data_IF_756251428424
#
_entry.id   IF_756251428424
#
_cell.length_a   1.000
_cell.length_b   1.000
_cell.length_c   1.000
_cell.angle_alpha   90.00
_cell.angle_beta   90.00
_cell.angle_gamma   90.00
#
_symmetry.space_group_name_H-M   'P 1'
#
loop_
_entity.id
_entity.type
_entity.pdbx_description
1 polymer ?
#
# COMPACT_ATOMS: atom_id res chain seq x y z
N UNK A 1 -8.36 18.63 14.82
CA UNK A 1 -9.87 18.25 15.83
C UNK A 1 -9.92 16.82 15.44
N UNK A 2 -9.84 15.71 16.85
CA UNK A 2 -9.67 14.59 16.44
C UNK A 2 -11.51 14.28 16.36
N UNK A 3 -12.27 13.79 15.76
CA UNK A 3 -13.51 13.52 15.65
C UNK A 3 -14.32 11.79 15.94
N UNK A 4 -13.71 10.96 14.91
CA UNK A 4 -14.27 9.78 15.23
C UNK A 4 -15.33 9.25 15.46
N UNK A 5 -15.83 9.74 14.37
CA UNK A 5 -17.87 9.24 14.19
C UNK A 5 -17.75 9.13 12.07
N UNK A 6 -18.93 8.44 12.19
CA UNK A 6 -19.31 8.14 10.87
C UNK A 6 -19.87 9.62 9.94
N UNK A 7 -19.10 9.58 8.77
CA UNK A 7 -19.33 10.57 7.81
C UNK A 7 -20.71 11.40 7.37
N UNK A 8 -21.56 10.10 8.11
CA UNK A 8 -23.15 10.26 7.74
C UNK A 8 -23.57 11.51 9.43
N UNK A 9 -22.87 11.36 10.33
CA UNK A 9 -23.59 11.77 11.31
C UNK A 9 -22.69 12.82 11.83
N UNK A 10 -21.67 13.42 11.01
CA UNK A 10 -21.09 14.63 11.19
C UNK A 10 -21.14 16.00 10.32
N UNK A 11 -21.65 15.28 9.17
CA UNK A 11 -21.72 15.61 8.28
C UNK A 11 -22.21 17.01 8.04
N UNK A 12 -23.22 17.51 8.84
CA UNK A 12 -24.25 18.80 8.78
C UNK A 12 -23.11 19.92 9.86
N UNK A 13 -22.24 19.15 10.79
CA UNK A 13 -21.72 20.17 12.03
C UNK A 13 -19.67 20.68 11.40
N UNK A 14 -19.92 19.58 10.29
CA UNK A 14 -18.39 19.46 9.74
C UNK A 14 -18.18 20.82 9.49
N UNK A 15 -19.24 21.58 8.65
CA UNK A 15 -18.90 22.89 8.01
C UNK A 15 -18.43 23.70 9.26
N UNK A 16 -19.48 23.74 10.08
CA UNK A 16 -19.14 24.32 11.43
C UNK A 16 -17.60 23.79 12.23
N UNK A 17 -17.40 23.56 12.62
CA UNK A 17 -16.03 22.81 12.96
C UNK A 17 -14.83 23.20 12.70
N UNK A 18 -15.11 22.95 11.16
CA UNK A 18 -13.98 23.67 10.25
C UNK A 18 -13.58 25.23 10.31
N UNK A 19 -15.22 25.97 10.19
CA UNK A 19 -15.21 27.26 10.48
C UNK A 19 -14.77 27.82 12.23
N UNK A 20 -14.86 27.13 13.04
CA UNK A 20 -14.44 27.36 14.19
C UNK A 20 -12.65 27.45 14.39
N UNK A 21 -12.50 25.85 13.70
CA UNK A 21 -10.58 25.42 13.43
C UNK A 21 -10.03 26.93 12.87
N UNK A 22 -10.79 27.06 11.58
CA UNK A 22 -10.26 27.91 10.88
C UNK A 22 -10.53 29.87 11.96
N UNK A 23 -11.49 29.82 12.72
CA UNK A 23 -10.93 31.46 13.38
C UNK A 23 -10.47 31.09 14.16
N UNK A 24 -10.13 30.13 14.83
CA UNK A 24 -8.93 29.68 16.10
C UNK A 24 -7.21 30.12 15.69
N UNK A 25 -7.11 29.55 14.27
CA UNK A 25 -6.17 29.32 13.27
C UNK A 25 -5.73 30.95 13.03
N UNK A 26 -7.06 31.33 12.27
CA UNK A 26 -6.32 33.38 12.13
C UNK A 26 -6.03 33.85 13.13
N UNK A 27 -6.93 33.65 14.56
CA UNK A 27 -6.68 34.52 15.84
C UNK A 27 -4.87 34.08 16.56
N UNK A 28 -4.41 32.67 16.23
CA UNK A 28 -3.62 32.39 16.42
C UNK A 28 -2.34 33.12 15.57
N UNK A 29 -2.35 32.89 14.58
CA UNK A 29 -1.77 34.13 13.65
C UNK A 29 -1.40 35.55 13.71
N UNK A 30 -3.03 36.23 14.23
CA UNK A 30 -2.28 37.48 14.29
C UNK A 30 -1.71 37.90 15.56
N UNK A 31 -1.65 36.92 16.32
CA UNK A 31 -0.91 36.83 17.63
C UNK A 31 0.44 37.33 17.48
N UNK A 32 1.19 37.18 16.30
CA UNK A 32 2.78 37.07 16.00
C UNK A 32 3.04 38.33 14.82
N UNK A 33 1.77 38.90 14.98
CA UNK A 33 1.87 40.58 14.37
C UNK A 33 2.65 41.24 13.18
N UNK A 34 2.61 40.12 12.18
CA UNK A 34 3.01 40.41 10.49
C UNK A 34 1.47 40.47 9.60
N UNK A 35 0.62 40.09 10.04
CA UNK A 35 -0.26 39.96 9.13
C UNK A 35 -1.38 40.62 8.48
N UNK A 36 -1.35 42.43 9.18
CA UNK A 36 -2.43 43.47 8.50
C UNK A 36 -2.26 43.20 7.19
N UNK A 37 -1.29 43.41 6.08
CA UNK A 37 -1.29 43.14 4.52
C UNK A 37 -1.75 42.20 3.81
N UNK A 38 -1.14 40.74 4.04
CA UNK A 38 -1.10 40.10 3.61
C UNK A 38 -2.40 38.85 3.73
N UNK A 39 -2.96 38.55 2.50
CA UNK A 39 -4.29 37.76 2.39
C UNK A 39 -3.85 36.06 3.11
N UNK A 40 -4.44 35.68 3.78
CA UNK A 40 -4.02 34.10 4.31
C UNK A 40 -4.57 33.38 3.52
N UNK A 41 -3.63 32.35 2.82
CA UNK A 41 -4.25 31.01 2.09
C UNK A 41 -4.93 30.46 2.96
N UNK A 42 -5.77 29.62 2.94
CA UNK A 42 -6.53 28.74 4.02
C UNK A 42 -6.96 27.07 3.44
N UNK A 43 -6.24 25.94 3.88
CA UNK A 43 -6.42 24.88 3.47
C UNK A 43 -7.00 23.69 4.49
N UNK A 44 -8.29 23.34 3.73
CA UNK A 44 -9.20 22.58 4.61
C UNK A 44 -9.09 20.80 4.72
N UNK A 45 -8.50 20.09 5.74
CA UNK A 45 -8.29 18.34 5.14
C UNK A 45 -8.74 17.92 6.31
N UNK A 46 -9.96 16.66 5.93
CA UNK A 46 -10.45 15.92 7.10
C UNK A 46 -9.00 14.55 6.61
N UNK A 47 -8.85 13.80 7.70
CA UNK A 47 -8.75 11.94 7.74
C UNK A 47 -9.97 11.22 7.23
N UNK A 48 -9.87 10.53 6.70
CA UNK A 48 -11.15 9.60 6.05
C UNK A 48 -10.80 8.50 6.21
N UNK A 49 -11.26 7.36 7.22
CA UNK A 49 -11.11 5.77 6.83
C UNK A 49 -12.29 5.10 6.63
N UNK A 50 -12.71 4.01 6.36
CA UNK A 50 -13.32 2.90 6.82
C UNK A 50 -13.44 2.51 8.20
N UNK A 51 -14.98 2.53 8.73
CA UNK A 51 -15.13 2.13 9.87
C UNK A 51 -14.34 0.55 9.86
N UNK A 52 -13.02 0.53 11.08
CA UNK A 52 -12.32 -0.54 11.59
C UNK A 52 -11.33 -0.39 11.22
N UNK A 53 -11.01 0.18 9.59
CA UNK A 53 -9.74 0.31 9.04
C UNK A 53 -8.78 1.28 9.83
N UNK A 54 -7.36 0.94 9.86
CA UNK A 54 -6.77 1.95 10.71
C UNK A 54 -6.02 3.16 10.12
N UNK A 55 -5.72 2.58 8.51
CA UNK A 55 -4.90 3.82 7.72
C UNK A 55 -6.23 4.58 7.30
N UNK A 56 -5.86 6.08 7.57
CA UNK A 56 -6.37 7.17 7.07
C UNK A 56 -6.08 7.96 5.84
N UNK A 57 -6.56 8.49 5.17
CA UNK A 57 -6.21 8.82 3.86
C UNK A 57 -7.19 10.72 4.11
N UNK A 58 -5.88 11.69 3.95
CA UNK A 58 -6.27 12.81 3.73
C UNK A 58 -6.84 13.59 2.65
N UNK A 59 -7.97 13.99 2.71
CA UNK A 59 -8.77 14.81 1.82
C UNK A 59 -9.42 15.80 2.07
N UNK A 60 -8.75 16.60 0.97
CA UNK A 60 -9.31 18.08 0.60
C UNK A 60 -10.59 18.41 1.06
N UNK A 61 -11.22 19.13 1.56
CA UNK A 61 -12.49 19.64 1.94
C UNK A 61 -12.68 21.28 1.20
N UNK A 62 -14.08 21.02 0.29
CA UNK A 62 -14.30 22.41 -0.73
C UNK A 62 -14.96 22.71 -0.06
N UNK A 63 -15.42 24.21 0.54
CA UNK A 63 -16.70 24.79 1.35
C UNK A 63 -17.55 25.24 -0.05
N UNK A 64 -18.94 25.11 0.02
CA UNK A 64 -19.51 24.17 0.70
C UNK A 64 -19.44 22.40 -0.09
N UNK A 65 -19.35 21.74 1.09
CA UNK A 65 -18.90 19.99 0.49
C UNK A 65 -20.01 19.17 1.33
N UNK A 66 -20.78 19.07 0.21
CA UNK A 66 -21.75 17.95 0.25
C UNK A 66 -20.99 16.51 0.69
N UNK A 67 -21.65 16.00 2.05
CA UNK A 67 -20.99 14.82 1.98
C UNK A 67 -20.69 13.29 1.29
N UNK A 68 -21.58 13.94 -0.20
CA UNK A 68 -21.61 12.46 -1.23
C UNK A 68 -19.92 12.90 -2.01
N UNK A 69 -20.25 14.54 -2.56
CA UNK A 69 -18.83 15.05 -2.45
C UNK A 69 -17.47 14.67 -2.20
N UNK A 70 -17.04 14.85 -0.84
CA UNK A 70 -16.51 14.17 -0.11
C UNK A 70 -16.42 12.36 -0.07
N UNK A 71 -17.27 11.94 0.28
CA UNK A 71 -17.37 10.48 -0.21
C UNK A 71 -16.68 9.94 -1.38
N UNK A 72 -17.09 10.80 -2.60
CA UNK A 72 -16.99 10.03 -3.57
C UNK A 72 -15.20 10.64 -4.01
N UNK A 73 -14.51 11.66 -3.40
CA UNK A 73 -13.24 12.22 -3.75
C UNK A 73 -12.16 10.94 -2.47
N UNK A 74 -12.99 10.65 -1.43
CA UNK A 74 -12.36 9.67 -0.75
C UNK A 74 -13.03 8.14 -1.47
N UNK A 75 -13.12 7.94 -2.26
CA UNK A 75 -13.89 6.65 -2.86
C UNK A 75 -12.86 6.68 -4.37
N UNK A 76 -12.67 8.05 -4.70
CA UNK A 76 -11.44 8.32 -6.08
C UNK A 76 -9.93 7.59 -5.25
N UNK A 77 -9.76 8.53 -4.30
CA UNK A 77 -8.22 8.36 -3.41
C UNK A 77 -7.81 6.95 -2.93
N UNK A 78 -8.75 6.18 -2.63
CA UNK A 78 -8.86 4.73 -1.78
C UNK A 78 -8.88 3.78 -3.14
N UNK A 79 -9.35 4.17 -4.15
CA UNK A 79 -8.92 3.14 -5.36
C UNK A 79 -7.93 3.50 -5.78
N UNK A 80 -7.09 4.73 -6.24
CA UNK A 80 -5.94 5.08 -6.46
C UNK A 80 -4.89 4.20 -5.32
N UNK A 81 -5.36 4.48 -4.43
CA UNK A 81 -3.71 4.04 -3.27
C UNK A 81 -4.40 3.13 -2.82
N UNK A 82 -5.56 1.77 -3.01
CA UNK A 82 -5.46 0.19 -2.40
C UNK A 82 -5.95 -0.25 -3.90
N UNK A 83 -6.37 0.20 -4.40
CA UNK A 83 -7.15 -1.01 -6.36
C UNK A 83 -8.13 -1.60 -6.09
N UNK A 84 -8.76 -1.38 -5.08
CA UNK A 84 -10.42 -2.05 -5.07
C UNK A 84 -10.86 -0.97 -4.06
N UNK A 85 -12.81 -0.91 -3.56
CA UNK A 85 -13.44 -0.41 -2.87
C UNK A 85 -14.39 -1.40 -1.89
N UNK A 86 -14.10 -1.52 -0.67
CA UNK A 86 -15.28 -2.22 0.46
C UNK A 86 -16.53 -1.94 0.10
N UNK A 87 -17.59 -2.82 -0.32
CA UNK A 87 -18.14 -2.47 -0.19
C UNK A 87 -18.98 -3.01 1.34
N UNK A 88 -20.19 -2.22 1.97
CA UNK A 88 -20.74 -2.17 2.55
C UNK A 88 -20.31 -1.66 4.31
N UNK A 89 -19.20 -0.76 4.30
CA UNK A 89 -18.97 -0.21 5.33
C UNK A 89 -18.79 1.28 5.50
N UNK A 90 -18.81 1.57 6.41
CA UNK A 90 -19.20 3.14 6.76
C UNK A 90 -17.58 3.79 6.84
N UNK A 91 -17.73 5.08 6.27
CA UNK A 91 -16.63 6.31 6.32
C UNK A 91 -17.05 6.48 7.13
N UNK A 92 -15.56 7.12 8.43
CA UNK A 92 -15.80 7.70 9.62
C UNK A 92 -14.47 8.85 9.16
N UNK A 93 -14.68 9.76 9.72
CA UNK A 93 -13.59 11.28 9.82
C UNK A 93 -13.22 10.79 11.01
N UNK A 94 -12.06 10.79 10.57
CA UNK A 94 -11.20 10.64 11.95
C UNK A 94 -10.36 12.11 12.68
N UNK A 95 -9.96 12.79 11.96
CA UNK A 95 -9.96 14.17 12.21
C UNK A 95 -10.27 15.67 11.08
N UNK A 96 -10.09 16.93 11.92
CA UNK A 96 -10.21 17.74 10.58
C UNK A 96 -8.88 18.70 10.72
N UNK A 97 -8.38 19.12 9.75
CA UNK A 97 -7.40 20.42 9.95
C UNK A 97 -7.96 21.15 9.02
N UNK A 98 -7.83 22.30 9.68
CA UNK A 98 -7.48 24.06 9.03
C UNK A 98 -6.15 24.33 8.74
N UNK A 99 -5.26 24.53 7.72
CA UNK A 99 -4.02 25.20 7.72
C UNK A 99 -4.11 26.63 7.32
N UNK A 100 -3.43 27.22 8.21
CA UNK A 100 -3.66 29.19 7.68
C UNK A 100 -2.34 29.43 7.49
N UNK A 101 -2.05 29.81 6.15
CA UNK A 101 -0.80 30.27 5.66
C UNK A 101 -0.88 31.67 5.48
N UNK A 102 0.13 32.54 5.62
CA UNK A 102 0.42 33.62 5.05
C UNK A 102 2.15 33.76 4.27
N UNK A 103 1.52 34.13 3.27
CA UNK A 103 2.95 34.14 2.36
C UNK A 103 3.90 35.17 3.02
N UNK A 104 4.80 34.18 2.85
CA UNK A 104 6.49 35.72 3.72
C UNK A 104 6.58 36.23 2.30
N UNK A 105 6.25 37.74 2.07
CA UNK A 105 6.44 38.60 1.39
C UNK A 105 8.06 39.04 0.88
N UNK A 106 8.79 38.15 1.90
CA UNK A 106 10.17 38.17 1.54
C UNK A 106 11.19 37.06 1.25
N UNK A 107 10.50 36.03 1.71
CA UNK A 107 10.16 34.66 1.15
C UNK A 107 10.01 33.90 0.33
N UNK A 108 10.55 34.50 -1.13
CA UNK A 108 10.35 33.90 -3.09
C UNK A 108 11.02 32.42 -3.08
N UNK A 109 10.03 31.29 -2.59
CA UNK A 109 10.80 30.06 -2.77
C UNK A 109 11.97 29.30 -2.12
N UNK A 110 12.16 28.31 -2.08
CA UNK A 110 13.46 28.02 -1.30
C UNK A 110 14.93 28.89 -1.68
N UNK A 111 15.44 29.08 -0.45
CA UNK A 111 16.77 30.04 -0.62
C UNK A 111 17.47 29.88 -1.98
N UNK A 112 16.73 30.80 -2.97
CA UNK A 112 17.31 31.16 -3.88
C UNK A 112 18.85 32.23 -3.40
N UNK A 113 20.12 31.22 -3.56
CA UNK A 113 21.05 31.86 -3.39
C UNK A 113 21.15 32.64 -4.71
N UNK A 114 21.04 33.90 -4.98
CA UNK A 114 21.79 34.40 -5.99
C UNK A 114 22.42 33.42 -6.74
N UNK A 115 21.90 33.21 -8.22
CA UNK A 115 23.31 32.28 -9.05
C UNK A 115 25.07 33.31 -8.66
N UNK A 116 25.89 32.69 -8.94
CA UNK A 116 27.15 33.40 -8.03
C UNK A 116 27.05 34.08 -9.79
N UNK A 117 27.44 34.95 -8.78
CA UNK A 117 28.12 35.92 -10.72
C UNK A 117 29.85 35.48 -10.57
N UNK A 118 29.67 35.22 -11.90
CA UNK A 118 31.61 34.00 -12.09
C UNK A 118 32.31 34.93 -12.16
N UNK A 119 33.38 35.07 -10.78
CA UNK A 119 33.84 35.95 -9.85
C UNK A 119 35.01 35.72 -11.42
N UNK A 120 35.28 37.48 -11.76
CA UNK A 120 36.77 37.67 -12.93
C UNK A 120 37.71 36.79 -12.69
N UNK A 121 37.97 36.91 -11.13
CA UNK A 121 39.67 36.36 -10.77
C UNK A 121 39.53 34.94 -10.62
N UNK A 122 38.57 34.32 -10.18
CA UNK A 122 37.94 32.96 -10.27
C UNK A 122 38.51 32.37 -11.41
N UNK A 123 37.64 33.21 -12.75
CA UNK A 123 37.48 32.70 -13.89
C UNK A 123 39.05 32.59 -14.61
N UNK A 124 39.76 33.78 -13.99
CA UNK A 124 41.14 34.24 -14.27
C UNK A 124 42.22 32.60 -14.09
N UNK A 125 42.00 32.07 -12.46
CA UNK A 125 42.84 30.97 -11.96
C UNK A 125 42.25 30.00 -12.26
N UNK A 126 40.89 29.44 -12.58
CA UNK A 126 40.16 28.45 -12.99
C UNK A 126 40.92 28.21 -14.76
N UNK A 127 41.34 29.36 -15.41
CA UNK A 127 42.27 29.00 -16.32
C UNK A 127 43.54 28.56 -16.63
N UNK A 128 43.99 28.26 -15.23
CA UNK A 128 44.98 26.55 -14.79
C UNK A 128 44.27 26.02 -14.49
N UNK A 129 43.79 24.91 -15.47
CA UNK A 129 42.98 24.34 -15.55
C UNK A 129 43.81 22.63 -14.82
N UNK A 130 43.69 21.99 -13.49
CA UNK A 130 44.69 21.01 -13.28
C UNK A 130 43.64 19.72 -14.03
N UNK A 131 44.66 18.90 -14.92
CA UNK A 131 43.88 17.48 -15.35
C UNK A 131 43.94 16.51 -14.02
N UNK A 132 43.10 16.07 -13.84
CA UNK A 132 42.53 14.74 -12.91
C UNK A 132 42.85 13.88 -13.80
N UNK A 133 43.28 12.86 -13.29
CA UNK A 133 42.94 11.02 -13.45
C UNK A 133 41.83 10.63 -12.41
N UNK A 134 40.48 10.23 -13.04
CA UNK A 134 39.50 9.67 -12.21
C UNK A 134 39.65 8.59 -12.48
N UNK A 135 38.74 7.38 -11.52
CA UNK A 135 38.51 6.16 -12.01
C UNK A 135 37.10 5.99 -11.99
N UNK A 136 36.43 5.54 -13.17
CA UNK A 136 35.16 5.26 -13.16
C UNK A 136 34.77 4.09 -14.13
N UNK A 137 35.10 2.91 -14.33
CA UNK A 137 34.77 2.03 -14.74
C UNK A 137 36.06 2.08 -15.66
N UNK A 138 36.80 2.80 -15.77
CA UNK A 138 38.14 3.10 -16.58
C UNK A 138 38.64 4.74 -16.16
N UNK A 139 39.99 4.73 -16.11
CA UNK A 139 40.88 6.10 -15.88
C UNK A 139 40.49 6.98 -16.97
N UNK A 140 39.60 8.20 -16.47
CA UNK A 140 39.03 8.60 -17.41
C UNK A 140 40.17 10.40 -16.99
N UNK A 141 40.61 11.08 -18.23
CA UNK A 141 41.18 12.74 -17.72
C UNK A 141 39.83 13.19 -17.13
N UNK A 142 39.90 14.27 -16.64
CA UNK A 142 38.86 15.06 -16.42
C UNK A 142 39.38 16.52 -15.92
N UNK A 143 38.58 17.48 -15.96
CA UNK A 143 38.97 18.72 -15.88
C UNK A 143 38.65 19.21 -14.71
N UNK A 144 39.10 20.05 -13.80
CA UNK A 144 38.95 20.83 -12.76
C UNK A 144 38.01 22.34 -12.47
N UNK A 145 37.04 22.62 -12.81
CA UNK A 145 36.07 23.59 -13.03
C UNK A 145 36.01 23.68 -11.14
N UNK A 146 36.33 24.84 -10.47
CA UNK A 146 35.41 25.83 -9.94
C UNK A 146 34.15 26.08 -10.00
N UNK A 147 33.35 25.84 -9.58
CA UNK A 147 31.59 26.17 -9.30
C UNK A 147 31.54 27.77 -9.14
N UNK A 148 32.36 28.34 -8.26
CA UNK A 148 31.96 30.15 -8.52
C UNK A 148 32.59 30.45 -10.03
N UNK A 149 33.06 29.43 -11.12
CA UNK A 149 33.59 30.37 -11.87
C UNK A 149 32.23 30.59 -13.33
N UNK A 150 31.56 29.69 -13.15
CA UNK A 150 29.98 29.29 -13.56
C UNK A 150 28.89 30.41 -13.30
N UNK A 151 28.25 30.66 -14.60
CA UNK A 151 27.53 31.97 -14.84
C UNK A 151 26.06 30.84 -14.72
N UNK A 152 24.87 30.97 -14.12
CA UNK A 152 23.38 31.31 -14.68
C UNK A 152 23.29 30.42 -16.08
N UNK A 153 22.56 29.21 -16.55
CA UNK A 153 22.78 28.83 -17.76
C UNK A 153 23.95 28.23 -18.22
N UNK A 154 25.40 28.64 -17.24
CA UNK A 154 26.55 27.93 -18.31
C UNK A 154 25.90 26.58 -18.18
N UNK A 155 26.55 26.10 -19.77
CA UNK A 155 26.85 24.11 -19.08
C UNK A 155 28.02 23.84 -19.41
N UNK A 156 28.54 22.52 -18.93
CA UNK A 156 29.97 22.32 -18.96
C UNK A 156 29.50 20.69 -18.84
N UNK A 157 30.24 20.23 -19.87
CA UNK A 157 29.90 18.28 -20.11
C UNK A 157 31.08 18.19 -19.68
N UNK A 158 30.75 16.62 -18.91
CA UNK A 158 31.63 16.01 -18.31
C UNK A 158 32.34 14.85 -19.85
N UNK A 159 33.67 14.70 -19.19
CA UNK A 159 34.28 14.24 -17.99
C UNK A 159 34.44 15.33 -17.14
N UNK A 160 34.36 16.33 -15.75
CA UNK A 160 35.09 16.83 -15.45
C UNK A 160 34.66 17.05 -13.58
N UNK A 161 35.40 17.34 -12.77
CA UNK A 161 35.49 17.99 -11.81
C UNK A 161 34.74 19.28 -11.09
N UNK A 162 33.71 19.50 -10.70
CA UNK A 162 33.30 20.22 -10.34
C UNK A 162 33.51 20.66 -8.99
N UNK A 163 34.66 21.38 -8.44
CA UNK A 163 34.61 21.41 -7.28
C UNK A 163 34.20 23.06 -6.77
N UNK A 164 33.68 22.93 -5.37
CA UNK A 164 32.97 24.32 -4.32
C UNK A 164 33.68 23.85 -3.04
N UNK A 165 33.73 25.36 -2.18
CA UNK A 165 34.35 25.13 -0.78
C UNK A 165 33.59 23.73 -0.04
N UNK A 166 32.23 23.32 -0.02
CA UNK A 166 32.04 22.28 0.64
C UNK A 166 31.30 20.99 -0.06
N UNK A 167 31.64 20.81 -1.45
CA UNK A 167 31.60 19.90 -2.13
C UNK A 167 32.07 19.63 -3.25
N UNK A 168 32.35 17.99 -3.76
CA UNK A 168 33.16 18.15 -4.87
C UNK A 168 32.03 16.91 -5.91
N UNK A 169 31.64 17.31 -7.16
CA UNK A 169 30.59 16.51 -7.71
C UNK A 169 31.49 16.26 -9.18
N UNK A 170 31.31 15.09 -9.48
CA UNK A 170 31.69 14.84 -11.02
C UNK A 170 31.19 14.56 -11.15
N UNK A 171 31.03 15.11 -12.72
CA UNK A 171 30.23 15.08 -13.63
C UNK A 171 30.79 13.83 -14.72
N UNK A 172 30.26 12.88 -15.09
CA UNK A 172 30.46 11.32 -15.76
C UNK A 172 30.27 12.16 -17.27
N UNK A 173 30.90 11.13 -18.37
CA UNK A 173 30.95 11.28 -19.35
C UNK A 173 29.57 11.10 -20.30
N UNK A 174 28.91 11.99 -20.69
CA UNK A 174 27.73 11.83 -21.40
C UNK A 174 26.32 12.78 -20.23
N UNK A 175 27.09 13.11 -19.46
CA UNK A 175 26.40 13.93 -18.73
C UNK A 175 26.51 15.50 -18.54
N UNK A 176 25.49 16.51 -18.86
CA UNK A 176 25.65 17.93 -18.54
C UNK A 176 25.61 18.78 -17.50
N UNK A 177 26.46 19.52 -16.73
CA UNK A 177 25.84 20.16 -15.77
C UNK A 177 25.74 21.61 -16.25
N UNK A 178 24.13 22.30 -15.19
CA UNK A 178 24.23 23.53 -15.97
C UNK A 178 23.60 24.36 -14.00
N UNK A 179 23.69 25.49 -14.46
CA UNK A 179 23.75 26.20 -12.88
C UNK A 179 22.52 26.70 -13.79
N UNK A 180 20.97 26.90 -12.17
CA UNK A 180 20.02 26.98 -13.17
C UNK A 180 19.75 28.37 -12.03
N UNK A 181 18.32 29.14 -12.21
CA UNK A 181 18.27 30.70 -11.66
C UNK A 181 18.36 30.20 -10.33
N UNK A 182 18.58 29.48 -9.40
CA UNK A 182 18.44 29.07 -7.99
C UNK A 182 19.97 28.94 -7.87
N UNK A 183 20.67 28.88 -8.48
CA UNK A 183 22.00 28.57 -8.29
C UNK A 183 22.36 27.03 -8.22
N UNK A 184 21.72 26.44 -8.23
CA UNK A 184 21.78 24.57 -8.23
C UNK A 184 22.00 24.03 -9.28
N UNK A 185 22.76 23.17 -9.37
CA UNK A 185 23.64 22.38 -10.31
C UNK A 185 22.33 21.55 -10.93
N UNK A 186 21.95 21.34 -11.97
CA UNK A 186 20.99 20.40 -12.33
C UNK A 186 22.30 19.70 -13.29
N UNK A 187 22.22 18.32 -12.88
CA UNK A 187 22.49 17.19 -13.81
C UNK A 187 21.59 16.62 -15.06
N UNK A 188 21.80 16.68 -16.31
CA UNK A 188 21.10 16.56 -17.59
C UNK A 188 21.86 15.35 -17.72
N UNK A 189 21.41 14.10 -17.80
CA UNK A 189 21.91 12.98 -18.90
C UNK A 189 21.62 12.99 -20.50
N UNK A 190 22.67 13.68 -21.46
CA UNK A 190 22.16 13.06 -22.63
C UNK A 190 22.48 11.73 -22.91
N UNK A 191 21.30 11.45 -22.97
CA UNK A 191 21.19 9.75 -23.85
C UNK A 191 21.81 10.30 -25.46
N UNK A 192 23.07 9.62 -25.80
CA UNK A 192 23.36 9.98 -27.07
C UNK A 192 21.89 9.38 -28.39
N UNK A 193 22.05 10.20 -28.88
CA UNK A 193 20.81 9.88 -30.17
C UNK A 193 21.18 8.56 -30.42
N UNK A 194 19.54 7.91 -30.42
CA UNK A 194 19.47 7.06 -30.61
C UNK A 194 20.28 6.06 -31.48
N UNK A 195 21.15 5.68 -31.60
CA UNK A 195 22.21 4.58 -32.26
C UNK A 195 23.25 4.55 -31.32
N UNK A 196 23.37 3.23 -31.30
CA UNK A 196 24.54 2.32 -29.92
C UNK A 196 23.77 2.14 -28.82
N UNK A 197 22.55 1.82 -28.51
CA UNK A 197 22.33 1.29 -27.45
C UNK A 197 22.33 -0.05 -27.15
N UNK A 198 23.09 -0.67 -28.60
CA UNK A 198 23.68 -1.95 -28.92
C UNK A 198 24.68 -2.65 -28.46
N UNK A 199 25.44 -1.69 -27.68
CA UNK A 199 26.48 -1.56 -26.85
C UNK A 199 25.66 -2.17 -25.36
N UNK A 200 24.83 -3.16 -25.68
CA UNK A 200 24.63 -4.04 -24.09
C UNK A 200 25.98 -4.11 -23.36
N UNK A 201 26.15 -3.32 -22.46
CA UNK A 201 27.57 -3.65 -21.37
C UNK A 201 27.27 -4.88 -21.26
N UNK A 202 28.17 -6.00 -21.13
CA UNK A 202 27.74 -7.43 -21.24
C UNK A 202 27.81 -7.48 -19.58
N UNK A 203 27.17 -7.01 -18.64
CA UNK A 203 26.40 -7.00 -17.53
C UNK A 203 26.84 -7.97 -16.83
N UNK A 204 27.98 -8.30 -15.64
CA UNK A 204 28.86 -9.85 -15.79
C UNK A 204 27.17 -10.27 -15.46
N UNK A 205 26.75 -11.49 -15.63
CA UNK A 205 25.26 -12.40 -14.97
C UNK A 205 25.02 -11.87 -14.25
N UNK A 206 26.04 -11.78 -12.94
CA UNK A 206 25.70 -11.76 -11.66
C UNK A 206 25.26 -10.06 -11.33
N UNK A 207 25.35 -9.22 -11.83
CA UNK A 207 24.95 -7.88 -11.96
C UNK A 207 24.06 -8.06 -12.57
N UNK A 208 22.94 -8.53 -13.78
CA UNK A 208 22.27 -8.68 -13.87
C UNK A 208 20.60 -9.91 -12.83
N UNK A 209 21.61 -10.82 -12.76
CA UNK A 209 20.69 -11.39 -11.41
C UNK A 209 20.97 -11.37 -9.90
N UNK A 210 21.40 -10.17 -9.77
CA UNK A 210 21.10 -9.00 -8.28
C UNK A 210 20.21 -8.48 -9.02
N UNK A 211 20.34 -7.15 -10.09
CA UNK A 211 19.35 -6.42 -10.27
C UNK A 211 17.73 -7.10 -10.39
N UNK A 212 18.09 -7.98 -10.85
CA UNK A 212 16.65 -9.30 -11.14
C UNK A 212 16.05 -9.39 -9.70
N UNK A 213 17.41 -9.84 -8.47
CA UNK A 213 16.45 -10.12 -7.15
C UNK A 213 16.19 -9.34 -6.30
N UNK A 214 17.14 -7.77 -6.87
CA UNK A 214 16.98 -6.90 -6.08
C UNK A 214 14.95 -6.25 -6.24
N UNK A 215 15.01 -6.16 -7.70
CA UNK A 215 13.64 -6.05 -8.30
C UNK A 215 12.08 -6.88 -7.91
N UNK A 216 12.43 -8.37 -7.30
CA UNK A 216 11.83 -9.10 -7.56
C UNK A 216 11.34 -8.78 -5.62
N UNK A 217 12.32 -8.84 -5.10
CA UNK A 217 12.25 -8.52 -3.68
C UNK A 217 11.37 -6.97 -2.92
N UNK A 218 11.72 -6.23 -4.21
CA UNK A 218 10.81 -4.72 -3.72
C UNK A 218 9.57 -5.39 -4.39
N UNK A 219 9.56 -5.78 -5.42
CA UNK A 219 7.79 -5.97 -5.54
C UNK A 219 7.19 -7.54 -4.42
N UNK A 220 8.18 -8.13 -3.86
CA UNK A 220 6.90 -8.83 -2.46
C UNK A 220 7.16 -8.38 -1.77
N UNK A 221 8.14 -6.62 -1.36
CA UNK A 221 7.84 -6.21 -0.45
C UNK A 221 6.37 -5.45 -0.45
N UNK A 222 6.53 -4.62 -1.61
CA UNK A 222 4.96 -3.49 -2.15
C UNK A 222 3.86 -4.56 -1.59
N UNK A 223 4.38 -5.55 -1.80
CA UNK A 223 2.65 -6.41 -2.28
C UNK A 223 1.96 -6.91 -0.59
N UNK A 224 3.28 -6.94 0.42
CA UNK A 224 3.38 -7.22 2.04
C UNK A 224 2.54 -5.42 2.60
N UNK A 225 3.19 -4.52 2.04
CA UNK A 225 2.81 -2.95 2.49
C UNK A 225 1.41 -2.99 2.08
N UNK A 226 0.77 -3.31 1.11
CA UNK A 226 -0.16 -2.84 0.07
C UNK A 226 -1.26 -4.41 1.18
N UNK A 227 -0.74 -5.01 1.64
CA UNK A 227 -1.73 -5.85 2.10
C UNK A 227 -2.10 -5.38 3.89
N UNK A 228 -0.99 -5.24 4.52
CA UNK A 228 -0.58 -4.44 5.37
C UNK A 228 -2.05 -3.46 5.34
N UNK A 229 -1.76 -2.29 4.68
CA UNK A 229 -2.36 -1.31 5.05
C UNK A 229 -3.73 -1.33 4.85
N UNK A 230 -3.96 -2.51 3.81
CA UNK A 230 -5.78 -2.46 3.17
C UNK A 230 -6.45 -3.61 4.86
N UNK A 231 -5.45 -3.89 5.68
CA UNK A 231 -5.81 -4.79 6.89
C UNK A 231 -6.28 -3.96 7.58
N UNK A 232 -7.74 -4.81 7.85
CA UNK A 232 -9.18 -4.07 9.03
C UNK A 232 -8.64 -5.51 10.28
N UNK A 233 -7.94 -6.01 10.10
CA UNK A 233 -7.43 -7.50 11.03
C UNK A 233 -6.01 -6.47 12.06
N UNK A 234 -6.04 -6.64 13.41
CA UNK A 234 -5.12 -6.26 14.18
C UNK A 234 -3.97 -7.24 14.11
N UNK A 235 -4.01 -8.29 13.76
CA UNK A 235 -2.88 -9.35 13.96
C UNK A 235 -2.47 -9.08 12.32
N UNK A 236 -3.07 -9.26 11.08
CA UNK A 236 -1.93 -8.72 10.08
C UNK A 236 -1.67 -7.49 10.18
N UNK A 237 -2.03 -5.98 10.46
CA UNK A 237 -1.71 -4.56 10.71
C UNK A 237 -0.55 -4.63 11.85
N UNK A 238 -0.44 -5.06 12.80
CA UNK A 238 0.29 -4.79 14.48
C UNK A 238 0.77 -5.74 14.20
N UNK A 239 0.28 -7.15 14.28
CA UNK A 239 1.81 -8.60 14.71
C UNK A 239 2.51 -8.65 13.18
N UNK A 240 1.98 -8.29 12.37
CA UNK A 240 2.51 -8.16 10.94
C UNK A 240 2.66 -10.09 10.69
N UNK A 241 1.12 -10.65 11.27
CA UNK A 241 1.20 -11.90 10.54
C UNK A 241 0.73 -12.16 9.72
N UNK A 242 0.80 -12.09 8.36
CA UNK A 242 1.06 -12.41 7.06
C UNK A 242 2.18 -12.61 6.35
N UNK A 243 2.57 -13.22 5.39
CA UNK A 243 3.51 -13.20 4.11
C UNK A 243 3.15 -13.16 2.95
N UNK A 244 3.79 -12.63 1.72
CA UNK A 244 3.68 -12.72 0.51
C UNK A 244 4.94 -13.14 -0.24
N UNK A 245 4.87 -13.81 -0.98
CA UNK A 245 5.44 -14.17 -2.01
C UNK A 245 5.29 -14.41 -3.62
N UNK A 246 6.81 -14.22 -4.19
CA UNK A 246 6.51 -15.05 -5.92
C UNK A 246 7.69 -16.13 -5.80
N UNK A 247 6.74 -17.11 -6.81
CA UNK A 247 7.21 -18.29 -6.87
C UNK A 247 7.05 -18.55 -8.75
N UNK A 248 8.03 -19.52 -8.65
CA UNK A 248 8.73 -20.00 -10.03
C UNK A 248 6.94 -20.67 -11.07
N UNK A 249 7.31 -20.89 -11.94
CA UNK A 249 6.64 -21.88 -12.93
C UNK A 249 6.42 -23.27 -11.90
N UNK A 250 7.43 -23.79 -11.46
CA UNK A 250 7.10 -25.13 -10.34
C UNK A 250 6.97 -25.10 -9.17
N UNK A 251 6.06 -23.51 -8.76
CA UNK A 251 5.40 -23.19 -7.15
C UNK A 251 6.91 -23.59 -6.47
N UNK A 252 8.05 -23.03 -6.71
CA UNK A 252 9.09 -23.28 -5.82
C UNK A 252 9.45 -21.75 -5.28
N UNK A 253 9.45 -21.59 -4.65
CA UNK A 253 9.70 -20.35 -3.68
C UNK A 253 11.13 -19.26 -4.43
N UNK A 254 10.69 -18.37 -4.85
CA UNK A 254 12.19 -17.07 -5.35
C UNK A 254 12.27 -16.39 -4.63
N UNK A 255 11.28 -15.38 -3.97
CA UNK A 255 11.60 -14.13 -3.01
C UNK A 255 10.02 -14.19 -2.51
N UNK A 256 10.22 -13.40 -0.85
CA UNK A 256 9.33 -13.79 0.04
C UNK A 256 9.87 -12.20 0.93
N UNK A 257 8.29 -12.00 1.24
CA UNK A 257 8.47 -10.40 2.30
C UNK A 257 9.01 -11.00 3.80
N UNK A 258 9.49 -9.79 4.37
CA UNK A 258 10.35 -10.62 5.89
C UNK A 258 9.09 -10.12 6.32
N UNK A 259 7.99 -11.11 7.35
CA UNK A 259 7.21 -11.16 8.52
C UNK A 259 7.36 -12.12 9.69
N UNK A 260 6.86 -13.63 8.66
CA UNK A 260 6.09 -14.66 9.18
C UNK A 260 7.11 -16.18 8.76
N UNK A 261 8.79 -16.50 9.62
CA UNK A 261 9.36 -17.20 8.86
C UNK A 261 8.79 -18.67 8.94
N UNK A 262 7.92 -19.40 9.45
CA UNK A 262 6.71 -20.22 9.25
C UNK A 262 5.93 -20.51 8.09
N UNK A 263 5.95 -19.55 7.45
CA UNK A 263 5.03 -19.22 5.89
C UNK A 263 6.01 -19.58 4.85
N UNK A 264 7.45 -19.11 4.96
CA UNK A 264 7.92 -19.43 4.36
C UNK A 264 8.80 -20.62 3.72
N UNK A 265 8.46 -21.83 4.62
CA UNK A 265 9.20 -23.00 4.19
C UNK A 265 7.80 -23.94 3.57
N UNK A 266 6.51 -23.40 4.06
CA UNK A 266 5.04 -23.86 3.76
C UNK A 266 4.42 -23.56 2.11
N UNK A 267 4.76 -22.51 2.03
CA UNK A 267 3.91 -21.68 0.85
C UNK A 267 4.18 -22.29 -0.40
N UNK A 268 5.69 -22.53 -0.62
CA UNK A 268 6.10 -23.41 -1.61
C UNK A 268 5.44 -24.38 -1.67
N UNK A 269 5.37 -25.33 -0.87
CA UNK A 269 4.78 -27.00 -0.41
C UNK A 269 3.39 -26.52 -0.92
N UNK A 270 2.52 -25.57 -0.56
CA UNK A 270 1.43 -25.10 -0.44
C UNK A 270 0.65 -25.20 -1.70
N UNK A 271 1.61 -24.55 -3.03
CA UNK A 271 1.20 -23.98 -4.47
C UNK A 271 1.76 -25.09 -5.30
N UNK A 272 2.56 -26.10 -4.76
CA UNK A 272 2.97 -27.30 -5.41
C UNK A 272 1.86 -27.95 -5.45
N UNK A 273 1.44 -28.47 -3.93
CA UNK A 273 0.30 -29.15 -3.47
C UNK A 273 -1.09 -28.86 -4.55
N UNK A 274 -1.28 -27.72 -4.37
CA UNK A 274 -2.47 -26.81 -5.26
C UNK A 274 -2.56 -27.18 -6.72
N UNK A 275 -1.58 -26.72 -6.92
CA UNK A 275 -1.18 -27.03 -8.75
C UNK A 275 -1.03 -28.65 -9.01
N UNK A 276 -0.48 -29.58 -8.34
CA UNK A 276 -0.82 -31.01 -8.58
C UNK A 276 -2.32 -31.62 -8.21
N UNK A 277 -3.45 -31.05 -7.61
CA UNK A 277 -4.46 -31.08 -7.64
C UNK A 277 -5.23 -30.54 -8.49
N UNK A 278 -5.26 -29.43 -8.87
CA UNK A 278 -5.76 -28.92 -10.11
C UNK A 278 -4.94 -28.89 -11.44
N UNK A 279 -4.14 -29.14 -11.56
CA UNK A 279 -3.43 -28.83 -12.96
C UNK A 279 -3.26 -27.92 -13.42
N UNK A 280 -3.86 -27.68 -14.53
CA UNK A 280 -4.23 -26.25 -15.85
C UNK A 280 -4.95 -25.52 -15.30
N UNK A 281 -6.24 -25.92 -14.59
CA UNK A 281 -6.82 -25.24 -13.75
C UNK A 281 -6.25 -23.71 -12.77
N UNK A 282 -5.16 -24.06 -12.55
CA UNK A 282 -4.65 -23.32 -11.34
C UNK A 282 -3.73 -21.91 -12.81
N UNK A 283 -3.77 -22.62 -13.88
CA UNK A 283 -3.29 -21.26 -14.44
C UNK A 283 -4.45 -20.19 -14.98
N UNK A 284 -5.52 -20.61 -14.66
CA UNK A 284 -6.79 -20.17 -15.23
C UNK A 284 -6.98 -19.34 -14.20
N UNK A 285 -6.94 -18.84 -12.98
CA UNK A 285 -7.72 -18.17 -11.84
C UNK A 285 -7.09 -18.37 -10.65
N UNK A 286 -7.39 -17.35 -9.75
CA UNK A 286 -7.03 -16.97 -8.49
C UNK A 286 -7.49 -17.76 -7.43
N UNK A 287 -7.19 -18.95 -6.92
CA UNK A 287 -7.10 -19.87 -5.77
C UNK A 287 -6.98 -19.19 -4.22
N UNK A 288 -8.20 -19.54 -3.72
CA UNK A 288 -8.11 -19.49 -1.74
C UNK A 288 -8.12 -20.86 -1.56
N UNK A 289 -7.34 -20.93 -1.00
CA UNK A 289 -7.43 -22.00 -0.02
C UNK A 289 -6.86 -21.63 1.73
N UNK A 290 -7.55 -22.55 2.73
CA UNK A 290 -7.29 -22.29 4.07
C UNK A 290 -6.64 -24.00 4.33
N UNK A 291 -6.74 -25.02 3.83
CA UNK A 291 -6.77 -26.36 3.76
C UNK A 291 -5.39 -26.83 4.48
N UNK A 292 -5.49 -27.67 5.89
CA UNK A 292 -4.43 -28.05 6.35
C UNK A 292 -3.55 -29.05 5.49
N UNK A 293 -4.00 -29.65 5.17
CA UNK A 293 -3.35 -31.01 3.89
C UNK A 293 -2.49 -30.11 2.60
N UNK A 294 -3.02 -29.18 2.51
CA UNK A 294 -2.12 -27.94 1.50
C UNK A 294 -1.68 -27.13 1.98
N UNK A 295 -0.99 -27.43 2.72
CA UNK A 295 0.42 -26.17 3.37
C UNK A 295 -0.32 -25.08 4.81
N UNK A 296 -1.69 -25.21 5.15
CA UNK A 296 -1.83 -23.98 5.78
C UNK A 296 -1.03 -24.39 7.05
N UNK A 297 -0.55 -23.46 8.10
CA UNK A 297 -0.08 -23.44 9.17
C UNK A 297 -0.79 -23.96 10.32
N UNK A 298 -1.77 -23.10 10.22
CA UNK A 298 -3.12 -23.29 11.13
C UNK A 298 -4.60 -22.70 10.18
N UNK A 299 -5.77 -23.49 11.34
CA UNK A 299 -7.46 -23.05 10.31
C UNK A 299 -7.38 -21.53 9.98
N UNK A 300 -7.02 -20.86 10.45
CA UNK A 300 -7.18 -18.98 10.51
C UNK A 300 -6.41 -18.88 8.96
N UNK A 301 -5.58 -19.36 8.79
CA UNK A 301 -4.66 -18.92 7.59
C UNK A 301 -5.50 -19.06 6.66
N UNK A 302 -5.85 -18.20 5.91
CA UNK A 302 -5.91 -18.20 4.34
C UNK A 302 -4.78 -17.65 3.35
N UNK A 303 -4.68 -18.55 2.49
CA UNK A 303 -3.11 -18.73 1.35
C UNK A 303 -4.15 -18.27 0.15
N UNK A 304 -3.72 -17.17 -0.95
CA UNK A 304 -4.70 -16.89 -1.81
C UNK A 304 -3.20 -17.11 -3.29
N UNK A 305 -3.41 -17.61 -3.96
CA UNK A 305 -2.61 -18.27 -5.16
C UNK A 305 -3.71 -17.26 -6.29
N UNK A 306 -2.28 -16.81 -7.21
CA UNK A 306 -2.90 -16.23 -8.39
C UNK A 306 -1.43 -16.21 -9.14
N UNK A 307 -1.95 -16.92 -10.58
CA UNK A 307 -0.45 -17.33 -11.46
C UNK A 307 -0.65 -16.13 -12.22
N UNK A 308 0.62 -15.78 -12.76
CA UNK A 308 1.52 -14.63 -13.47
C UNK A 308 1.50 -15.12 -14.77
N UNK A 309 1.26 -14.72 -15.81
CA UNK A 309 1.39 -14.93 -17.29
C UNK A 309 2.56 -13.75 -17.99
N UNK A 310 2.89 -14.09 -18.84
CA UNK A 310 3.54 -12.57 -20.22
C UNK A 310 2.53 -12.70 -20.72
N UNK A 311 2.79 -11.87 -21.76
CA UNK A 311 2.08 -10.91 -22.62
C UNK A 311 1.29 -12.21 -23.79
N UNK A 312 1.72 -13.33 -23.78
CA UNK A 312 1.79 -14.27 -24.99
C UNK A 312 0.87 -15.70 -23.87
N UNK A 313 0.42 -15.09 -22.72
CA UNK A 313 -0.43 -16.08 -21.95
C UNK A 313 0.38 -17.11 -21.34
N UNK A 314 1.47 -17.29 -21.30
CA UNK A 314 2.39 -18.70 -21.02
C UNK A 314 2.69 -18.16 -19.44
N UNK A 315 2.66 -19.10 -18.78
CA UNK A 315 2.93 -18.82 -16.95
C UNK A 315 4.25 -19.01 -16.73
N UNK A 316 4.52 -17.66 -15.81
CA UNK A 316 5.97 -17.31 -15.52
C UNK A 316 6.12 -17.53 -14.30
N UNK A 317 5.22 -17.68 -13.27
CA UNK A 317 4.78 -18.28 -11.89
C UNK A 317 4.02 -17.68 -11.56
N UNK A 318 4.10 -17.53 -9.80
CA UNK A 318 2.93 -17.75 -9.67
C UNK A 318 2.77 -16.10 -7.89
N UNK A 319 1.86 -15.68 -7.83
CA UNK A 319 2.26 -14.90 -6.78
C UNK A 319 0.99 -15.63 -4.84
N UNK A 320 1.69 -15.61 -4.37
CA UNK A 320 0.87 -16.05 -3.21
C UNK A 320 0.97 -14.88 -1.82
N UNK A 321 -0.36 -14.92 -1.45
CA UNK A 321 -0.10 -14.07 0.22
C UNK A 321 -0.93 -15.14 0.74
N UNK A 322 -0.74 -15.07 2.02
CA UNK A 322 -1.32 -15.88 3.17
C UNK A 322 -1.90 -14.97 4.35
N UNK A 323 -2.42 -14.80 5.18
CA UNK A 323 -3.16 -13.92 6.08
C UNK A 323 -4.15 -14.61 7.12
N UNK A 324 -4.12 -14.83 8.40
CA UNK A 324 -5.18 -14.82 9.23
C UNK A 324 -6.71 -14.16 8.84
N UNK A 325 -7.67 -15.18 8.68
CA UNK A 325 -9.22 -14.15 8.77
C UNK A 325 -9.59 -14.04 9.98
N UNK A 326 -10.02 -12.87 10.11
CA UNK A 326 -10.79 -12.62 11.45
C UNK A 326 -11.56 -13.13 11.74
N UNK A 327 -11.93 -14.33 12.24
CA UNK A 327 -13.18 -14.78 12.31
C UNK A 327 -14.55 -14.22 12.95
N UNK A 328 -15.40 -13.65 12.10
CA UNK A 328 -16.41 -13.42 12.49
C UNK A 328 -17.57 -13.84 13.37
N UNK A 329 -17.02 -14.09 14.81
CA UNK A 329 -18.02 -14.56 15.76
C UNK A 329 -19.07 -14.89 15.38
N UNK A 330 -20.19 -15.39 15.02
CA UNK A 330 -21.16 -15.88 15.14
C UNK A 330 -21.29 -16.23 16.74
N UNK A 331 -21.81 -15.75 17.63
CA UNK A 331 -22.04 -15.90 19.03
C UNK A 331 -22.07 -17.79 19.24
N UNK A 332 -21.01 -18.64 19.04
CA UNK A 332 -20.72 -19.46 19.39
C UNK A 332 -19.94 -19.54 20.99
N UNK A 333 -20.17 -20.14 21.78
CA UNK A 333 -19.29 -20.08 23.20
C UNK A 333 -18.44 -20.97 22.77
N UNK A 334 -17.51 -20.66 23.37
CA UNK A 334 -15.90 -21.25 23.47
C UNK A 334 -16.32 -22.08 24.74
N UNK A 335 -16.14 -23.45 24.70
CA UNK A 335 -15.62 -24.36 25.47
C UNK A 335 -14.35 -24.67 25.17
N UNK A 336 -13.85 -25.15 25.99
CA UNK A 336 -12.28 -25.46 25.89
C UNK A 336 -12.20 -26.43 25.40
N UNK A 337 -10.92 -26.23 25.53
CA UNK A 337 -9.62 -27.51 24.37
C UNK A 337 -10.01 -29.23 24.34
N UNK A 338 -11.05 -29.64 23.23
CA UNK A 338 -11.24 -31.04 22.96
C UNK A 338 -9.65 -31.33 22.08
N UNK A 339 -8.79 -32.43 22.37
CA UNK A 339 -8.16 -32.74 21.75
C UNK A 339 -8.84 -33.61 20.64
N UNK A 340 -8.04 -33.07 19.09
CA UNK A 340 -8.66 -33.88 17.97
C UNK A 340 -7.99 -35.34 17.72
N UNK A 341 -8.73 -36.23 17.90
CA UNK A 341 -8.08 -37.76 18.02
C UNK A 341 -8.03 -37.63 16.41
N UNK A 342 -7.24 -38.08 15.95
CA UNK A 342 -7.33 -38.12 14.04
C UNK A 342 -8.33 -39.35 13.62
N UNK A 343 -9.07 -40.31 14.92
CA UNK A 343 -9.45 -41.76 14.20
C UNK A 343 -11.30 -41.41 14.36
N UNK A 344 -11.59 -40.47 14.55
CA UNK A 344 -13.32 -40.32 14.51
C UNK A 344 -13.77 -39.75 13.10
N UNK A 345 -13.33 -40.72 11.83
CA UNK A 345 -13.59 -39.61 10.67
C UNK A 345 -15.20 -40.61 9.93
N UNK A 346 -16.38 -39.52 10.73
CA UNK A 346 -17.62 -40.15 9.83
C UNK A 346 -17.66 -39.48 8.60
N UNK A 347 -17.90 -39.91 7.11
CA UNK A 347 -18.72 -39.94 6.49
C UNK A 347 -17.68 -39.03 5.55
N UNK A 348 -17.46 -39.08 4.53
CA UNK A 348 -16.99 -38.90 3.27
C UNK A 348 -17.43 -38.45 2.28
N UNK A 349 -17.85 -36.82 2.20
CA UNK A 349 -18.42 -36.50 0.97
C UNK A 349 -17.76 -35.60 -0.24
N UNK A 350 -17.89 -36.01 -1.25
CA UNK A 350 -16.29 -35.95 -2.07
C UNK A 350 -16.60 -34.58 -3.34
N UNK A 351 -17.38 -33.90 -2.45
CA UNK A 351 -17.60 -32.26 -3.84
C UNK A 351 -17.52 -30.85 -2.57
N UNK A 352 -15.76 -30.72 -2.02
CA UNK A 352 -15.34 -29.94 -1.93
C UNK A 352 -15.23 -28.36 -2.95
N UNK A 353 -16.06 -27.85 -3.35
CA UNK A 353 -16.68 -26.65 -4.42
C UNK A 353 -15.40 -25.75 -3.97
N UNK A 354 -14.52 -25.57 -5.14
CA UNK A 354 -13.82 -24.26 -5.37
C UNK A 354 -14.79 -23.41 -5.59
N UNK A 355 -14.64 -22.07 -5.30
CA UNK A 355 -15.51 -21.10 -5.68
C UNK A 355 -14.48 -20.26 -6.68
N UNK A 356 -14.83 -20.25 -7.92
CA UNK A 356 -14.42 -19.82 -9.12
C UNK A 356 -15.13 -18.18 -9.04
N UNK A 357 -14.21 -17.22 -9.55
CA UNK A 357 -14.82 -15.69 -9.94
C UNK A 357 -14.53 -15.53 -11.29
N UNK A 358 -15.16 -15.54 -12.09
CA UNK A 358 -14.53 -15.13 -13.48
C UNK A 358 -14.05 -13.50 -14.06
N UNK A 359 -13.05 -13.36 -14.45
CA UNK A 359 -12.71 -12.14 -15.13
C UNK A 359 -13.37 -10.89 -15.22
N UNK A 360 -13.02 -10.04 -14.84
CA UNK A 360 -13.95 -8.92 -15.22
C UNK A 360 -13.11 -8.25 -16.23
N UNK A 361 -13.65 -7.70 -17.91
CA UNK A 361 -13.26 -6.86 -18.36
C UNK A 361 -14.18 -5.94 -18.15
N UNK A 362 -13.17 -4.41 -18.64
CA UNK A 362 -14.00 -3.29 -18.92
C UNK A 362 -14.69 -3.21 -20.03
N UNK A 363 -15.90 -2.63 -19.70
CA UNK A 363 -16.83 -2.49 -20.99
C UNK A 363 -17.86 -1.21 -20.44
N UNK A 364 -18.31 -0.06 -21.01
CA UNK A 364 -19.03 0.61 -20.70
C UNK A 364 -20.62 0.49 -21.27
N UNK A 365 -21.34 1.66 -20.40
CA UNK A 365 -22.50 1.80 -21.08
C UNK A 365 -23.97 1.30 -20.57
N UNK A 366 -25.22 1.57 -20.04
CA UNK A 366 -25.73 1.40 -19.18
C UNK A 366 -27.41 0.76 -19.17
N UNK A 367 -28.17 0.22 -18.04
CA UNK A 367 -29.29 0.16 -18.00
C UNK A 367 -29.92 -1.00 -18.18
N UNK A 368 -30.00 -2.27 -17.47
CA UNK A 368 -31.63 -2.61 -17.48
C UNK A 368 -31.68 -3.72 -16.01
N UNK A 369 -32.88 -3.49 -15.07
CA UNK A 369 -33.21 -3.93 -13.95
C UNK A 369 -33.17 -5.64 -14.15
N UNK A 370 -33.08 -6.04 -13.64
CA UNK A 370 -34.33 -7.31 -13.23
C UNK A 370 -34.18 -7.53 -11.51
N UNK A 371 -35.37 -7.25 -10.84
CA UNK A 371 -35.62 -7.53 -9.68
C UNK A 371 -36.24 -9.18 -9.60
N UNK A 372 -35.98 -10.01 -8.81
CA UNK A 372 -36.26 -10.94 -8.44
C UNK A 372 -36.25 -11.33 -6.56
N UNK A 373 -37.05 -11.99 -6.16
CA UNK A 373 -37.93 -11.76 -5.06
C UNK A 373 -37.74 -12.60 -3.45
N UNK A 374 -37.49 -12.01 -2.39
CA UNK A 374 -37.65 -12.82 -1.06
C UNK A 374 -38.62 -14.11 -1.10
N UNK A 375 -38.44 -15.08 0.22
CA UNK A 375 -39.61 -15.73 0.18
C UNK A 375 -40.17 -15.54 1.31
N UNK A 376 -41.33 -15.07 1.87
CA UNK A 376 -42.33 -14.89 2.65
C UNK A 376 -42.84 -16.47 2.96
N UNK A 377 -43.14 -16.32 4.56
CA UNK A 377 -43.19 -17.74 5.43
C UNK A 377 -45.16 -18.41 4.46
N UNK A 378 -45.29 -19.91 4.81
CA UNK A 378 -46.47 -20.50 4.67
C UNK A 378 -47.01 -21.01 6.15
N UNK A 379 -48.08 -20.44 5.97
CA UNK A 379 -49.30 -20.49 6.63
C UNK A 379 -49.94 -21.97 6.59
N UNK A 380 -50.28 -22.49 7.36
CA UNK A 380 -50.91 -24.08 7.43
C UNK A 380 -50.70 -24.85 8.54
N UNK A 381 -52.39 -24.75 9.14
CA UNK A 381 -52.92 -25.38 10.60
C UNK A 381 -53.18 -26.48 10.97
N UNK A 382 -53.15 -26.96 11.72
CA UNK A 382 -54.19 -27.76 12.34
C UNK A 382 -53.84 -28.53 13.63
N UNK A 383 -53.90 -27.96 14.47
CA UNK A 383 -54.22 -28.51 16.11
C UNK A 383 -54.69 -29.46 16.64
N UNK A 384 -55.09 -30.71 17.62
CA UNK A 384 -54.19 -30.31 19.36
C UNK A 384 -54.44 -32.07 19.60
N UNK A 385 -53.15 -32.16 20.44
CA UNK A 385 -53.62 -33.09 21.83
C UNK A 385 -53.05 -32.75 22.86
N UNK A 386 -53.83 -32.89 23.81
CA UNK A 386 -54.01 -32.23 25.58
C UNK A 386 -53.22 -33.24 25.78
N UNK A 387 -52.46 -32.31 27.04
CA UNK A 387 -52.11 -32.67 28.46
C UNK A 387 -52.13 -31.15 29.16
N UNK A 388 -52.31 -30.90 30.53
CA UNK A 388 -53.39 -31.55 32.06
C UNK A 388 -52.07 -31.27 33.07
N UNK A 389 -52.50 -30.22 33.65
CA UNK A 389 -51.71 -29.67 34.83
C UNK A 389 -52.06 -30.51 35.99
N UNK A 390 -51.08 -31.11 37.27
CA UNK A 390 -51.29 -31.19 38.01
C UNK A 390 -50.06 -31.79 38.78
N UNK A 391 -49.83 -31.25 40.46
CA UNK A 391 -48.42 -30.79 41.06
C UNK A 391 -48.25 -31.51 42.00
N UNK A 392 -47.14 -31.44 42.39
CA UNK A 392 -46.83 -32.72 43.80
C UNK A 392 -45.76 -33.49 43.54
N UNK A 393 -44.74 -33.85 43.83
CA UNK A 393 -44.07 -33.06 45.08
C UNK A 393 -42.26 -33.90 45.69
N UNK A 394 -41.84 -33.49 46.66
CA UNK A 394 -40.60 -33.14 47.33
C UNK A 394 -39.76 -34.54 47.04
N UNK A 395 -38.68 -34.19 46.98
CA UNK A 395 -37.80 -35.57 47.17
C UNK A 395 -36.27 -35.27 47.07
N UNK A 396 -35.65 -35.21 48.76
CA UNK A 396 -34.17 -34.76 48.94
C UNK A 396 -33.16 -36.38 48.49
N UNK A 397 -31.94 -36.11 48.33
CA UNK A 397 -31.09 -37.20 48.18
C UNK A 397 -29.97 -36.42 47.40
N UNK A 398 -28.70 -35.89 48.71
CA UNK A 398 -27.67 -36.15 48.84
C UNK A 398 -26.90 -36.51 48.17
N UNK A 399 -25.53 -36.06 48.17
CA UNK A 399 -24.23 -36.25 47.42
C UNK A 399 -23.27 -37.60 47.98
N UNK A 400 -22.80 -38.20 47.15
CA UNK A 400 -21.62 -38.97 47.12
C UNK A 400 -20.63 -38.85 46.54
N UNK A 401 -19.23 -38.54 46.85
CA UNK A 401 -17.80 -38.37 46.18
C UNK A 401 -17.06 -39.31 45.18
N UNK A 402 -16.63 -39.69 44.60
CA UNK A 402 -15.11 -39.99 44.48
C UNK A 402 -14.34 -41.26 44.17
N UNK A 403 -13.39 -41.77 43.93
CA UNK A 403 -12.30 -42.19 43.81
C UNK A 403 -11.50 -41.95 42.78
N UNK A 404 -10.79 -41.30 42.57
CA UNK A 404 -8.95 -41.36 41.96
C UNK A 404 -8.95 -41.79 40.68
#
# INVERSE_FOLDING_TARGET
>A
MQVLRPLHDVADSLGETLGDLEAAARADLQTDRTADSIAPQVSRTVELRFVGQDDSLEIAVEAPDPPESLAARFASRYRTVFGYMPSDTAIEVVSARVTVRLADPGHSGPDTHAAPTADPQVRRDAGASRAHRLFAGAWTAAQSVERESLREGEAVNGPLLLTEAHSTVFVEPGWTATVDEAGSIALTHRAPASGDHAARTNAAPAVEAALAAGKLTAIAQEMGERLCRAAVSTNVKQRRDFSCAILDAEGRLVVNAPHVPVHLGSMGVCVRAVRDLLGPDLEHGTIVTNHPAFGGSHLPDVTVIHPVHDEQRRLLGYTAARAPRRDRRHRARIDGPRSCDPRRGGRRDPTGQARRRPPGGLGRGPGALLDGPSPEPRSGDQRPRSRGRGPRGLGRGRCAPVPR
#
